data_IF_434370302675
#
_entry.id   IF_434370302675
#
_cell.length_a   1.000
_cell.length_b   1.000
_cell.length_c   1.000
_cell.angle_alpha   90.00
_cell.angle_beta   90.00
_cell.angle_gamma   90.00
#
_symmetry.space_group_name_H-M   'P 1'
#
loop_
_entity.id
_entity.type
_entity.pdbx_description
1 polymer ?
#
# COMPACT_ATOMS: atom_id res chain seq x y z
N UNK A 1 -42.87 1.22 -51.76
CA UNK A 1 -42.02 1.23 -50.47
C UNK A 1 -40.51 0.65 -50.94
N UNK A 2 -39.87 1.61 -50.59
CA UNK A 2 -38.27 1.33 -50.20
C UNK A 2 -37.50 0.55 -49.43
N UNK A 3 -37.39 -0.74 -49.69
CA UNK A 3 -36.94 -1.95 -47.96
C UNK A 3 -35.18 -1.33 -48.24
N UNK A 4 -35.18 -0.98 -47.20
CA UNK A 4 -33.58 -1.00 -46.50
C UNK A 4 -33.00 -2.17 -46.83
N UNK A 5 -32.05 -2.62 -46.98
CA UNK A 5 -30.99 -3.66 -47.53
C UNK A 5 -30.11 -3.72 -46.51
N UNK A 6 -29.26 -3.12 -45.94
CA UNK A 6 -28.29 -2.18 -45.35
C UNK A 6 -28.37 -3.27 -43.94
N UNK A 7 -27.19 -4.40 -43.47
CA UNK A 7 -27.27 -4.96 -42.15
C UNK A 7 -26.68 -3.79 -41.46
N UNK A 8 -27.35 -4.01 -39.83
CA UNK A 8 -27.59 -3.47 -39.22
C UNK A 8 -25.86 -3.11 -38.34
N UNK A 9 -24.99 -1.58 -38.48
CA UNK A 9 -23.59 -1.53 -38.02
C UNK A 9 -23.59 -2.74 -36.74
N UNK A 10 -22.08 -3.55 -36.86
CA UNK A 10 -21.45 -4.11 -35.14
C UNK A 10 -21.04 -2.78 -34.32
N UNK A 11 -21.41 -2.32 -33.28
CA UNK A 11 -20.68 -1.72 -32.00
C UNK A 11 -19.50 -2.58 -30.76
N UNK A 12 -18.62 -1.77 -31.18
CA UNK A 12 -17.08 -2.68 -30.65
C UNK A 12 -16.29 -1.20 -29.68
N UNK A 13 -15.57 -1.90 -29.04
CA UNK A 13 -14.46 -1.06 -28.70
C UNK A 13 -13.33 -1.06 -29.65
N UNK A 14 -12.63 0.42 -29.87
CA UNK A 14 -11.79 0.86 -30.79
C UNK A 14 -10.18 -0.32 -30.67
N UNK A 15 -9.97 -0.30 -29.19
CA UNK A 15 -8.96 -1.74 -28.45
C UNK A 15 -9.78 -2.37 -27.27
N UNK A 16 -9.44 -3.49 -26.93
CA UNK A 16 -10.06 -4.22 -26.12
C UNK A 16 -9.14 -3.60 -24.38
N UNK A 17 -7.62 -2.85 -24.72
CA UNK A 17 -7.31 -1.88 -23.41
C UNK A 17 -6.45 -0.87 -23.71
N UNK A 18 -6.40 -0.44 -22.63
CA UNK A 18 -5.33 0.81 -22.55
C UNK A 18 -5.17 0.60 -21.31
N UNK A 19 -4.26 1.79 -21.24
CA UNK A 19 -3.70 2.16 -19.54
C UNK A 19 -2.36 3.52 -19.81
N UNK A 20 -2.82 4.04 -18.30
CA UNK A 20 -2.03 5.64 -18.01
C UNK A 20 -2.13 5.81 -17.04
N UNK A 21 -0.70 6.63 -16.38
CA UNK A 21 -0.27 6.81 -14.90
C UNK A 21 -1.77 7.47 -13.95
N UNK A 22 -1.45 7.64 -12.97
CA UNK A 22 -2.90 7.83 -12.33
C UNK A 22 -2.70 9.37 -11.86
N UNK A 23 -1.49 10.26 -12.29
CA UNK A 23 -1.31 11.52 -12.70
C UNK A 23 -2.08 12.23 -14.08
N UNK A 24 -2.91 11.00 -14.69
CA UNK A 24 -3.84 11.24 -16.04
C UNK A 24 -4.96 11.50 -15.55
N UNK A 25 -5.32 12.96 -15.29
CA UNK A 25 -6.52 13.13 -14.58
C UNK A 25 -7.65 12.43 -15.36
N UNK A 26 -7.81 12.26 -16.82
CA UNK A 26 -8.82 11.46 -17.56
C UNK A 26 -8.53 11.01 -18.53
N UNK A 27 -9.26 9.88 -18.90
CA UNK A 27 -9.33 8.54 -20.22
C UNK A 27 -10.27 8.71 -20.84
N UNK A 28 -9.86 9.18 -22.50
CA UNK A 28 -11.32 8.44 -23.14
C UNK A 28 -11.17 7.40 -24.20
N UNK A 29 -12.13 6.55 -23.74
CA UNK A 29 -12.46 5.67 -24.57
C UNK A 29 -13.81 5.40 -25.59
N UNK A 30 -12.73 5.29 -26.80
CA UNK A 30 -13.60 5.28 -28.34
C UNK A 30 -14.37 3.96 -28.29
N UNK A 31 -15.50 4.54 -29.04
CA UNK A 31 -16.33 3.01 -29.12
C UNK A 31 -16.86 3.33 -30.49
N UNK A 32 -16.76 2.48 -31.71
CA UNK A 32 -17.11 2.49 -32.97
C UNK A 32 -18.19 1.53 -33.48
N UNK A 33 -18.44 2.12 -34.52
CA UNK A 33 -19.36 1.28 -35.35
C UNK A 33 -18.73 0.91 -36.68
N UNK A 34 -19.17 -0.41 -37.02
CA UNK A 34 -18.70 -0.89 -38.11
C UNK A 34 -19.02 -0.44 -39.52
N UNK A 35 -20.26 0.74 -39.75
CA UNK A 35 -20.73 1.41 -40.72
C UNK A 35 -21.91 2.47 -40.02
N UNK A 36 -21.72 3.44 -40.80
CA UNK A 36 -22.57 4.79 -40.43
C UNK A 36 -23.76 4.16 -40.45
N UNK A 37 -24.64 4.91 -39.14
CA UNK A 37 -26.25 4.58 -39.05
C UNK A 37 -26.83 5.77 -39.42
N UNK A 38 -28.26 5.50 -39.90
CA UNK A 38 -29.39 6.79 -39.97
C UNK A 38 -29.82 7.20 -39.07
N UNK A 39 -29.88 6.31 -38.02
CA UNK A 39 -30.47 6.52 -36.52
C UNK A 39 -29.40 6.30 -35.08
N UNK A 40 -29.71 7.16 -34.32
CA UNK A 40 -29.14 6.80 -33.47
C UNK A 40 -28.73 5.74 -32.54
N UNK A 41 -27.87 5.13 -32.12
CA UNK A 41 -26.96 4.03 -31.84
C UNK A 41 -27.11 4.12 -30.39
N UNK A 42 -27.66 3.43 -29.76
CA UNK A 42 -27.11 3.27 -28.42
C UNK A 42 -26.55 2.15 -27.35
N UNK A 43 -26.00 1.80 -26.62
CA UNK A 43 -25.22 0.84 -26.13
C UNK A 43 -24.89 1.25 -24.45
N UNK A 44 -25.46 0.21 -23.54
CA UNK A 44 -25.17 0.32 -22.67
C UNK A 44 -23.83 -0.47 -21.58
N UNK A 45 -23.66 0.75 -20.70
CA UNK A 45 -22.43 0.08 -20.25
C UNK A 45 -22.32 -0.22 -18.87
N UNK A 46 -21.55 -1.05 -18.71
CA UNK A 46 -20.99 -1.26 -17.00
C UNK A 46 -19.84 -1.00 -16.25
N UNK A 47 -19.72 -0.81 -15.39
CA UNK A 47 -18.47 -0.69 -14.91
C UNK A 47 -18.10 -1.79 -13.48
N UNK A 48 -16.82 -2.20 -13.66
CA UNK A 48 -16.28 -3.46 -13.21
C UNK A 48 -14.57 -3.20 -12.78
N UNK A 49 -14.02 -3.59 -12.17
CA UNK A 49 -12.13 -3.34 -11.89
C UNK A 49 -12.10 -3.65 -10.41
N UNK A 50 -10.64 -3.50 -10.04
CA UNK A 50 -10.52 -3.02 -9.19
C UNK A 50 -10.14 -1.71 -8.57
N UNK A 51 -10.42 -1.00 -9.08
CA UNK A 51 -10.39 0.55 -9.35
C UNK A 51 -11.93 1.35 -8.42
N UNK A 52 -11.58 1.25 -7.14
CA UNK A 52 -12.91 2.15 -6.48
C UNK A 52 -13.40 3.38 -7.55
N UNK A 53 -14.75 3.00 -7.68
CA UNK A 53 -15.13 4.44 -8.58
C UNK A 53 -16.07 5.45 -7.27
N UNK A 54 -16.57 6.24 -8.23
CA UNK A 54 -17.35 7.93 -7.20
C UNK A 54 -16.45 8.71 -6.37
N UNK A 55 -15.27 9.09 -6.69
CA UNK A 55 -14.14 9.89 -6.98
C UNK A 55 -12.92 9.45 -5.76
N UNK A 56 -13.03 7.83 -4.83
CA UNK A 56 -11.70 7.13 -4.94
C UNK A 56 -10.89 7.39 -5.77
N UNK A 57 -10.28 6.84 -6.74
CA UNK A 57 -9.98 6.53 -7.56
C UNK A 57 -9.95 7.09 -9.07
N UNK A 58 -11.60 7.15 -9.35
CA UNK A 58 -11.63 7.70 -10.70
C UNK A 58 -13.63 8.12 -10.39
N UNK A 59 -14.00 8.54 -11.51
CA UNK A 59 -15.12 9.03 -11.59
C UNK A 59 -15.84 8.16 -12.81
N UNK A 60 -16.56 7.47 -12.87
CA UNK A 60 -17.54 6.62 -14.10
C UNK A 60 -18.53 5.84 -13.65
N UNK A 61 -19.77 5.94 -13.79
CA UNK A 61 -20.74 4.98 -13.43
C UNK A 61 -21.07 4.71 -14.53
N UNK A 62 -22.21 3.34 -14.25
CA UNK A 62 -22.79 2.81 -15.22
C UNK A 62 -23.58 3.63 -16.47
N UNK A 63 -23.76 3.42 -17.16
CA UNK A 63 -24.43 4.33 -18.24
C UNK A 63 -25.13 3.89 -19.47
N UNK A 64 -25.32 4.78 -20.45
CA UNK A 64 -25.69 4.62 -21.92
C UNK A 64 -24.95 4.89 -22.73
N UNK A 65 -24.25 5.05 -23.34
CA UNK A 65 -23.87 5.59 -24.59
C UNK A 65 -24.50 5.77 -26.22
N UNK A 66 -24.76 7.74 -26.53
CA UNK A 66 -24.98 7.91 -27.69
C UNK A 66 -24.38 7.31 -28.98
N UNK A 67 -24.43 7.12 -29.83
CA UNK A 67 -23.87 7.87 -31.05
C UNK A 67 -24.50 7.86 -32.15
N UNK A 68 -24.32 9.32 -32.50
CA UNK A 68 -25.46 10.23 -33.51
C UNK A 68 -25.46 9.55 -34.35
N UNK A 69 -26.96 9.67 -35.31
CA UNK A 69 -26.92 9.47 -36.98
C UNK A 69 -25.98 10.00 -37.50
N UNK A 70 -25.13 9.29 -38.36
CA UNK A 70 -24.26 10.27 -39.42
C UNK A 70 -23.11 9.76 -38.60
N UNK A 71 -22.66 9.63 -37.34
CA UNK A 71 -21.36 9.57 -36.60
C UNK A 71 -21.02 7.80 -36.73
N UNK A 72 -19.50 7.60 -36.83
CA UNK A 72 -19.21 6.31 -36.71
C UNK A 72 -18.72 5.97 -35.06
N UNK A 73 -18.46 6.75 -34.30
CA UNK A 73 -18.31 6.72 -33.11
C UNK A 73 -18.21 7.70 -31.89
N UNK A 74 -18.15 7.12 -30.88
CA UNK A 74 -18.32 7.87 -29.54
C UNK A 74 -17.43 7.39 -28.54
N UNK A 75 -17.21 8.67 -27.34
CA UNK A 75 -16.30 8.23 -26.40
C UNK A 75 -17.09 7.65 -25.02
N UNK A 76 -16.59 7.11 -24.29
CA UNK A 76 -16.74 6.77 -22.50
C UNK A 76 -15.76 7.13 -22.25
N UNK A 77 -15.40 8.34 -21.18
CA UNK A 77 -14.86 9.00 -20.56
C UNK A 77 -14.62 8.90 -18.99
N UNK A 78 -13.54 8.24 -18.62
CA UNK A 78 -13.00 8.05 -16.85
C UNK A 78 -12.60 9.12 -16.46
N UNK A 79 -13.27 9.89 -15.67
CA UNK A 79 -12.54 11.22 -15.23
C UNK A 79 -12.39 11.45 -14.16
N UNK A 80 -11.88 12.60 -13.73
CA UNK A 80 -10.93 12.63 -12.10
C UNK A 80 -10.37 11.22 -11.79
N UNK A 81 -9.42 11.07 -12.56
CA UNK A 81 -8.33 9.62 -11.90
C UNK A 81 -7.72 11.08 -10.99
N UNK A 82 -7.70 9.87 -10.00
CA UNK A 82 -7.35 10.51 -8.77
C UNK A 82 -5.44 10.23 -8.45
N UNK A 83 -4.63 11.36 -8.33
CA UNK A 83 -3.23 11.57 -8.46
C UNK A 83 -3.03 11.71 -6.85
N UNK A 84 -2.45 10.41 -6.05
CA UNK A 84 -1.56 11.12 -4.36
C UNK A 84 -0.50 10.40 -3.78
N UNK A 85 -0.35 9.95 -3.26
CA UNK A 85 1.54 9.71 -2.97
C UNK A 85 1.31 8.75 -2.34
N UNK A 86 0.67 7.52 -2.08
CA UNK A 86 0.47 6.02 -2.12
C UNK A 86 1.11 5.57 -2.18
N UNK A 87 2.15 4.26 -2.00
CA UNK A 87 2.72 3.21 -3.34
C UNK A 87 1.76 1.95 -3.32
N UNK A 88 1.03 1.89 -4.37
CA UNK A 88 -0.22 1.01 -4.38
C UNK A 88 0.26 0.06 -5.51
N UNK A 89 -0.89 -1.27 -5.76
CA UNK A 89 -0.87 -1.95 -6.77
C UNK A 89 -1.57 -1.19 -7.96
N UNK A 90 -1.18 -1.14 -9.15
CA UNK A 90 -1.70 -1.13 -10.73
C UNK A 90 -3.22 -1.39 -10.17
N UNK A 91 -4.00 -0.94 -10.50
CA UNK A 91 -5.75 -1.30 -10.35
C UNK A 91 -6.34 -1.08 -12.03
N UNK A 92 -7.60 -1.53 -11.92
CA UNK A 92 -8.25 -1.54 -13.14
C UNK A 92 -9.39 -0.81 -13.31
N UNK A 93 -10.06 -0.89 -14.34
CA UNK A 93 -11.35 -0.20 -14.75
C UNK A 93 -11.67 -0.78 -15.96
N UNK A 94 -12.68 -1.41 -15.78
CA UNK A 94 -13.55 -2.51 -16.57
C UNK A 94 -14.18 -2.02 -17.02
N UNK A 95 -15.04 -1.55 -18.59
CA UNK A 95 -15.93 -1.35 -19.28
C UNK A 95 -16.56 -2.42 -19.91
N UNK A 96 -17.64 -2.50 -19.79
CA UNK A 96 -18.44 -3.62 -20.72
C UNK A 96 -19.95 -3.56 -21.24
N UNK A 97 -19.63 -3.36 -22.36
CA UNK A 97 -20.66 -2.81 -23.60
C UNK A 97 -21.80 -4.15 -23.73
N UNK A 98 -23.19 -3.84 -23.38
CA UNK A 98 -24.23 -4.63 -23.79
C UNK A 98 -25.34 -3.77 -24.25
N UNK A 99 -26.47 -4.79 -24.58
CA UNK A 99 -27.91 -4.08 -24.90
C UNK A 99 -27.77 -3.07 -26.10
N UNK A 100 -27.41 -2.88 -27.14
CA UNK A 100 -27.04 -2.07 -28.16
C UNK A 100 -28.84 -2.12 -28.82
N UNK A 101 -28.78 -0.11 -29.58
CA UNK A 101 -30.24 -0.51 -29.96
C UNK A 101 -30.02 0.23 -31.61
N UNK A 102 -30.67 -0.52 -32.80
CA UNK A 102 -30.14 0.23 -34.08
C UNK A 102 -28.51 -0.68 -34.28
N UNK A 103 -28.20 -1.07 -33.52
CA UNK A 103 -26.94 -2.27 -33.89
C UNK A 103 -26.94 -3.73 -33.06
N UNK A 104 -25.71 -4.17 -33.66
CA UNK A 104 -25.55 -5.71 -32.93
C UNK A 104 -24.35 -5.41 -31.87
N UNK A 105 -23.85 -6.08 -30.74
CA UNK A 105 -22.39 -6.01 -30.53
C UNK A 105 -21.74 -7.26 -30.83
N UNK A 106 -20.27 -6.25 -30.92
CA UNK A 106 -19.43 -6.95 -31.46
C UNK A 106 -18.88 -8.13 -30.85
N UNK A 107 -17.53 -8.50 -31.11
CA UNK A 107 -16.75 -9.57 -30.42
C UNK A 107 -15.58 -8.57 -29.34
N UNK A 108 -15.08 -7.11 -29.28
CA UNK A 108 -14.69 -6.24 -28.39
C UNK A 108 -15.50 -5.46 -27.94
N UNK A 109 -16.50 -6.24 -27.05
CA UNK A 109 -17.41 -5.52 -26.00
C UNK A 109 -16.81 -5.27 -24.63
N UNK A 110 -15.60 -5.47 -24.11
CA UNK A 110 -14.90 -5.18 -23.55
C UNK A 110 -13.65 -4.38 -23.48
N UNK A 111 -13.63 -3.29 -22.68
CA UNK A 111 -12.11 -2.90 -22.88
C UNK A 111 -11.73 -2.59 -20.96
N UNK A 112 -10.32 -2.89 -20.79
CA UNK A 112 -9.53 -3.09 -19.81
C UNK A 112 -9.04 -1.50 -19.73
N UNK A 113 -9.37 -0.47 -18.93
CA UNK A 113 -8.10 0.46 -18.21
C UNK A 113 -7.20 0.16 -17.39
N UNK A 114 -6.05 0.16 -17.17
CA UNK A 114 -5.23 -0.09 -16.38
C UNK A 114 -5.15 1.53 -16.00
N UNK A 115 -4.67 1.90 -14.46
CA UNK A 115 -4.81 2.73 -13.94
C UNK A 115 -3.17 2.09 -13.45
N UNK A 116 -1.88 2.85 -13.55
CA UNK A 116 -0.85 2.59 -13.50
C UNK A 116 -0.12 3.69 -11.96
N UNK A 117 0.09 2.80 -10.82
CA UNK A 117 0.72 3.62 -9.68
C UNK A 117 1.97 4.58 -10.59
N UNK A 118 2.81 5.60 -9.72
CA UNK A 118 3.70 6.28 -10.14
C UNK A 118 4.43 6.87 -8.77
N UNK A 119 3.90 6.21 -7.74
CA UNK A 119 4.47 6.74 -6.43
C UNK A 119 5.71 5.41 -6.43
N UNK A 120 6.55 6.23 -5.43
CA UNK A 120 7.64 5.37 -5.42
C UNK A 120 7.29 4.11 -3.95
N UNK A 121 7.97 3.07 -3.88
CA UNK A 121 8.04 2.14 -2.96
C UNK A 121 8.77 2.86 -1.26
N UNK A 122 8.01 3.13 -0.53
CA UNK A 122 8.35 3.52 0.75
C UNK A 122 9.93 2.50 0.93
N UNK A 123 10.78 3.58 2.03
CA UNK A 123 12.03 2.93 2.60
C UNK A 123 11.63 2.64 4.29
N UNK A 124 11.81 1.49 4.50
CA UNK A 124 11.65 1.19 5.95
C UNK A 124 13.24 0.89 7.10
N UNK A 125 12.85 1.84 7.71
CA UNK A 125 13.87 2.11 8.69
C UNK A 125 13.90 2.49 10.18
N UNK A 126 14.54 2.58 11.04
CA UNK A 126 14.32 2.75 12.70
C UNK A 126 14.09 4.52 12.77
N UNK A 127 13.40 4.96 13.79
CA UNK A 127 13.47 6.43 13.80
C UNK A 127 14.89 7.02 13.84
N UNK A 128 15.49 6.65 14.74
CA UNK A 128 16.57 6.62 15.32
C UNK A 128 17.28 5.22 15.63
N UNK A 129 18.78 5.16 15.45
CA UNK A 129 19.71 4.17 15.68
C UNK A 129 20.20 3.42 16.64
N UNK A 130 19.79 4.91 17.80
CA UNK A 130 19.98 4.33 19.43
C UNK A 130 19.50 5.26 20.29
N UNK A 131 19.20 4.02 21.44
CA UNK A 131 18.33 4.87 22.62
C UNK A 131 19.10 3.76 23.98
N UNK A 132 18.50 4.76 25.28
CA UNK A 132 18.88 4.19 26.61
C UNK A 132 17.91 4.60 27.50
N UNK A 133 17.50 3.44 28.51
CA UNK A 133 16.93 3.84 29.95
C UNK A 133 17.55 2.96 30.40
N UNK A 134 17.24 3.29 31.95
CA UNK A 134 17.71 2.69 33.30
C UNK A 134 16.68 1.49 33.51
N UNK A 135 17.06 0.23 33.99
CA UNK A 135 17.14 -1.29 33.59
C UNK A 135 15.42 -0.78 35.17
N UNK A 136 15.36 0.16 35.51
CA UNK A 136 14.22 1.07 36.49
C UNK A 136 12.96 0.74 35.78
N UNK A 137 13.02 0.73 34.33
CA UNK A 137 12.19 1.06 33.26
C UNK A 137 11.61 -0.26 33.24
N UNK A 138 10.38 -0.38 32.73
CA UNK A 138 9.87 -1.83 32.87
C UNK A 138 9.74 -2.12 31.34
N UNK A 139 9.75 -1.32 30.40
CA UNK A 139 9.94 -1.18 28.80
C UNK A 139 10.23 -0.19 27.87
N UNK A 140 10.36 -0.31 26.65
CA UNK A 140 10.47 0.17 25.70
C UNK A 140 10.27 0.25 24.39
N UNK A 141 9.77 0.99 23.34
CA UNK A 141 9.07 1.17 22.10
C UNK A 141 10.19 1.38 21.19
N UNK A 142 10.62 0.91 20.31
CA UNK A 142 11.18 1.09 19.73
C UNK A 142 10.35 1.49 17.97
N UNK A 143 10.55 2.56 17.87
CA UNK A 143 9.79 3.03 16.33
C UNK A 143 10.49 2.76 15.07
N UNK A 144 9.91 2.29 14.53
CA UNK A 144 10.08 1.76 12.79
C UNK A 144 9.46 2.57 11.82
N UNK A 145 9.84 3.57 11.33
CA UNK A 145 9.41 4.72 10.08
C UNK A 145 9.91 4.06 8.56
N UNK A 146 7.95 4.65 7.68
CA UNK A 146 8.41 4.62 6.42
C UNK A 146 8.54 5.64 5.98
N UNK A 147 9.34 5.97 4.41
CA UNK A 147 9.38 7.19 4.03
C UNK A 147 8.47 7.73 3.58
N UNK A 148 7.60 6.94 3.09
CA UNK A 148 6.11 7.42 2.87
C UNK A 148 4.82 5.93 3.29
N UNK A 149 3.67 6.73 3.04
CA UNK A 149 2.95 5.41 3.38
C UNK A 149 2.47 4.86 2.18
N UNK A 150 2.48 3.38 2.63
CA UNK A 150 1.70 2.38 1.03
C UNK A 150 0.45 2.14 1.33
N UNK A 151 -0.31 1.77 0.02
CA UNK A 151 -1.77 1.31 0.43
C UNK A 151 -1.44 -0.60 0.77
N UNK A 152 -0.68 -0.89 0.90
CA UNK A 152 -0.58 -2.38 1.52
C UNK A 152 -0.08 -2.45 2.83
N UNK A 153 -0.60 -3.56 3.59
CA UNK A 153 0.35 -3.67 4.31
C UNK A 153 1.65 -3.94 4.66
N UNK A 154 2.75 -3.41 5.01
CA UNK A 154 4.04 -3.23 5.13
C UNK A 154 4.76 -4.22 5.86
N UNK A 155 5.51 -4.89 5.78
CA UNK A 155 6.06 -6.28 6.61
C UNK A 155 7.53 -6.23 6.92
N UNK A 156 7.85 -6.38 7.94
CA UNK A 156 9.45 -6.59 8.40
C UNK A 156 10.08 -7.61 8.95
N UNK A 157 10.76 -8.35 9.00
CA UNK A 157 11.37 -9.18 9.89
C UNK A 157 12.54 -8.57 10.71
N UNK A 158 12.04 -8.28 12.05
CA UNK A 158 13.58 -8.32 13.04
C UNK A 158 14.28 -9.41 13.58
N UNK A 159 15.32 -9.26 13.91
CA UNK A 159 15.99 -10.08 14.97
C UNK A 159 17.07 -9.70 15.85
N UNK A 160 17.01 -10.38 17.34
CA UNK A 160 17.80 -9.84 18.15
C UNK A 160 18.71 -10.44 19.02
N UNK A 161 19.99 -9.24 18.63
CA UNK A 161 21.62 -9.85 19.79
C UNK A 161 21.43 -8.50 20.60
N UNK A 162 22.93 -8.82 21.16
CA UNK A 162 23.39 -8.29 21.78
C UNK A 162 24.33 -8.73 23.61
N UNK A 163 24.36 -7.70 23.97
CA UNK A 163 25.35 -8.81 25.71
C UNK A 163 24.03 -9.21 26.55
N UNK A 164 22.99 -7.87 26.68
CA UNK A 164 21.72 -8.81 27.37
C UNK A 164 21.29 -9.93 27.06
N UNK A 165 20.94 -10.36 28.13
CA UNK A 165 20.37 -11.84 28.01
C UNK A 165 18.71 -12.06 28.00
N UNK A 166 17.86 -12.35 26.90
CA UNK A 166 16.52 -11.98 26.34
C UNK A 166 15.74 -13.36 27.44
N UNK A 167 14.54 -13.59 27.14
CA UNK A 167 13.48 -14.64 27.58
C UNK A 167 13.37 -14.34 29.06
N UNK A 168 13.07 -13.05 29.27
CA UNK A 168 13.01 -12.75 30.96
C UNK A 168 13.81 -12.76 31.80
N UNK A 169 15.12 -13.10 31.77
CA UNK A 169 16.37 -12.70 32.53
C UNK A 169 16.95 -11.37 32.35
N UNK A 170 16.90 -10.46 31.29
CA UNK A 170 17.29 -8.98 31.54
C UNK A 170 16.36 -8.33 31.06
N UNK A 171 15.38 -8.83 30.00
CA UNK A 171 14.32 -7.95 29.47
C UNK A 171 13.49 -9.88 28.18
N UNK A 172 12.16 -9.37 27.88
CA UNK A 172 11.63 -10.03 27.12
C UNK A 172 11.72 -9.14 25.94
N UNK A 173 11.93 -9.96 24.43
CA UNK A 173 11.74 -9.64 23.21
C UNK A 173 12.48 -11.06 22.66
N UNK A 174 11.83 -11.31 21.35
CA UNK A 174 12.48 -12.39 20.61
C UNK A 174 11.89 -12.20 19.04
N UNK A 175 12.53 -12.35 18.17
CA UNK A 175 12.88 -12.76 16.42
C UNK A 175 11.43 -12.82 16.63
N UNK A 176 10.81 -11.46 15.41
CA UNK A 176 9.71 -11.62 15.14
C UNK A 176 9.45 -10.47 13.34
N UNK A 177 8.32 -10.38 13.60
CA UNK A 177 7.99 -9.66 12.43
C UNK A 177 6.76 -8.35 13.08
N UNK A 178 7.03 -7.35 12.67
CA UNK A 178 6.74 -6.16 12.66
C UNK A 178 5.99 -5.87 11.42
N UNK A 179 4.27 -5.58 11.40
CA UNK A 179 3.34 -5.41 10.85
C UNK A 179 3.18 -3.76 10.47
N UNK A 180 3.02 -2.97 9.56
CA UNK A 180 1.80 -1.71 9.82
C UNK A 180 1.41 -1.55 8.73
N UNK A 181 0.37 -1.28 8.85
CA UNK A 181 -1.28 -1.36 8.09
C UNK A 181 -1.19 -0.23 7.15
N UNK A 182 -1.97 -0.55 5.89
CA UNK A 182 -2.24 0.21 4.96
C UNK A 182 -2.20 1.43 5.14
N UNK A 183 -1.72 2.50 4.98
CA UNK A 183 -1.70 3.87 5.23
C UNK A 183 -1.36 4.52 6.26
N UNK A 184 -0.51 3.60 7.09
CA UNK A 184 0.19 4.01 8.12
C UNK A 184 1.57 4.36 7.97
N UNK A 185 2.34 5.46 8.69
CA UNK A 185 3.35 5.30 7.96
C UNK A 185 4.58 4.85 9.38
N UNK A 186 4.10 3.91 10.50
CA UNK A 186 5.10 4.07 11.42
C UNK A 186 4.42 2.67 12.20
N UNK A 187 5.16 1.88 12.80
CA UNK A 187 4.87 1.13 14.13
C UNK A 187 5.92 0.98 14.98
N UNK A 188 5.95 -0.11 16.06
CA UNK A 188 6.75 0.09 17.16
C UNK A 188 7.03 -1.40 17.43
N UNK A 189 8.66 -1.88 17.72
CA UNK A 189 9.24 -3.05 18.26
C UNK A 189 9.10 -2.72 19.95
N UNK A 190 8.60 -3.60 20.51
CA UNK A 190 8.25 -3.06 22.21
C UNK A 190 9.18 -4.24 22.93
N UNK A 191 10.28 -3.69 23.71
CA UNK A 191 11.45 -4.20 24.50
C UNK A 191 10.12 -4.58 25.74
N UNK A 192 10.02 -5.62 26.35
CA UNK A 192 8.99 -5.75 27.35
C UNK A 192 10.11 -6.42 28.70
N UNK A 193 9.49 -6.54 29.69
CA UNK A 193 9.82 -6.99 31.15
C UNK A 193 11.31 -6.71 31.16
N UNK A 194 11.71 -5.62 31.38
CA UNK A 194 13.08 -4.65 31.56
C UNK A 194 12.92 -4.99 32.90
N UNK A 195 14.44 -6.13 33.28
CA UNK A 195 14.30 -6.30 34.69
C UNK A 195 14.79 -5.57 35.71
N UNK A 196 14.59 -5.01 36.78
CA UNK A 196 15.35 -4.06 37.63
C UNK A 196 15.61 -4.95 38.76
N UNK A 197 16.99 -5.10 39.48
CA UNK A 197 17.09 -5.94 40.64
C UNK A 197 17.90 -5.09 41.72
N UNK A 198 18.94 -5.55 42.08
CA UNK A 198 19.68 -4.41 43.03
C UNK A 198 21.36 -4.93 42.75
N UNK A 199 22.18 -5.72 41.37
CA UNK A 199 23.56 -5.86 41.64
C UNK A 199 24.00 -4.86 40.61
N UNK A 200 24.99 -4.41 41.21
CA UNK A 200 25.61 -3.53 40.45
C UNK A 200 26.47 -4.44 39.38
N UNK A 201 26.28 -3.78 37.82
CA UNK A 201 26.08 -4.78 36.78
C UNK A 201 26.81 -3.57 35.75
N UNK A 202 27.59 -4.04 34.25
CA UNK A 202 27.69 -3.29 33.60
C UNK A 202 26.26 -3.25 32.51
N UNK A 203 26.65 -2.03 32.35
CA UNK A 203 25.49 -1.65 30.79
C UNK A 203 25.45 -2.81 29.82
N UNK A 204 23.83 -2.74 29.35
CA UNK A 204 23.90 -4.14 28.51
C UNK A 204 22.71 -3.61 27.81
N UNK A 205 23.05 -4.14 26.26
CA UNK A 205 22.74 -3.77 25.04
C UNK A 205 21.79 -5.35 23.89
N UNK A 206 20.04 -4.28 23.78
CA UNK A 206 19.68 -5.25 22.94
C UNK A 206 19.79 -4.65 21.62
N UNK A 207 20.16 -5.13 20.40
CA UNK A 207 20.29 -4.90 19.22
C UNK A 207 19.26 -5.46 18.52
N UNK A 208 18.80 -5.02 17.88
CA UNK A 208 17.52 -4.77 16.79
C UNK A 208 17.95 -4.58 15.36
N UNK A 209 17.84 -5.92 14.88
CA UNK A 209 18.43 -5.83 12.93
C UNK A 209 16.97 -5.89 12.48
N UNK A 210 16.53 -5.12 11.52
CA UNK A 210 15.32 -5.09 10.58
C UNK A 210 15.75 -6.09 8.81
N UNK A 211 15.19 -7.05 8.53
CA UNK A 211 15.44 -7.78 7.46
C UNK A 211 14.32 -8.03 6.41
N UNK A 212 14.79 -8.32 5.12
CA UNK A 212 13.40 -8.85 4.67
C UNK A 212 11.90 -8.22 4.60
N UNK A 213 12.30 -7.15 3.92
CA UNK A 213 10.59 -5.96 4.02
C UNK A 213 9.41 -6.85 2.93
N UNK A 214 8.96 -6.32 2.65
CA UNK A 214 7.51 -6.70 2.20
C UNK A 214 6.80 -5.36 1.55
N UNK A 215 6.66 -4.97 0.58
CA UNK A 215 5.90 -3.78 0.28
C UNK A 215 6.27 -2.29 0.44
N UNK A 216 7.53 -2.65 0.92
CA UNK A 216 8.89 -1.38 1.14
C UNK A 216 10.30 -2.09 0.99
N UNK A 217 11.57 -1.21 0.90
CA UNK A 217 12.42 -1.96 0.80
C UNK A 217 13.01 -0.88 1.94
N UNK A 218 14.37 -1.87 2.04
CA UNK A 218 15.09 -1.64 3.76
C UNK A 218 15.95 -0.41 3.23
N UNK A 219 15.95 0.75 4.36
CA UNK A 219 17.01 1.92 4.50
C UNK A 219 17.89 1.82 4.83
N UNK A 220 19.07 2.73 5.12
CA UNK A 220 19.94 2.80 5.54
C UNK A 220 20.12 2.74 7.24
N UNK A 221 19.06 3.28 7.87
CA UNK A 221 18.89 2.67 9.23
C UNK A 221 18.28 1.28 9.64
N UNK A 222 18.84 0.52 9.77
CA UNK A 222 18.39 -1.09 9.81
C UNK A 222 18.63 -1.48 11.15
N UNK A 223 19.23 -1.28 11.66
CA UNK A 223 20.40 -1.77 13.08
C UNK A 223 19.79 -0.38 14.17
N UNK A 224 18.87 -0.75 15.25
CA UNK A 224 18.98 -0.23 16.62
C UNK A 224 19.80 -0.37 17.86
N UNK A 225 20.39 -0.05 18.62
CA UNK A 225 20.92 -0.39 19.52
C UNK A 225 20.13 0.37 20.99
N UNK A 226 19.60 -0.75 21.79
CA UNK A 226 18.85 -0.01 22.91
C UNK A 226 19.92 -0.37 23.97
N UNK A 227 20.74 0.74 24.68
CA UNK A 227 21.04 0.27 26.21
C UNK A 227 20.20 0.53 27.04
N UNK A 228 20.71 -0.78 27.92
CA UNK A 228 20.04 -1.12 29.66
C UNK A 228 20.92 -0.58 30.37
N UNK A 229 20.70 0.80 31.39
CA UNK A 229 21.64 1.13 32.02
C UNK A 229 21.39 0.74 33.39
N UNK A 230 22.08 0.00 34.07
CA UNK A 230 22.53 -0.27 35.62
C UNK A 230 22.25 1.10 36.10
N UNK A 231 21.30 1.26 37.26
CA UNK A 231 21.44 2.38 37.97
C UNK A 231 21.32 1.44 39.73
N UNK A 232 22.03 0.66 39.88
CA UNK A 232 22.71 -0.35 41.17
C UNK A 232 23.77 0.60 41.50
N UNK A 233 24.24 0.59 43.09
CA UNK A 233 25.60 1.27 43.86
C UNK A 233 26.38 -0.03 43.96
N UNK A 234 27.36 0.42 43.38
CA UNK A 234 28.83 -0.78 43.68
C UNK A 234 28.39 -1.03 45.34
N UNK A 235 28.90 -2.14 45.60
CA UNK A 235 28.65 -2.61 46.96
C UNK A 235 30.08 -2.42 47.65
N UNK A 236 30.44 -2.03 48.53
CA UNK A 236 31.01 -1.52 49.69
C UNK A 236 31.97 -2.76 50.40
N UNK A 237 33.17 -2.66 51.05
CA UNK A 237 33.98 -3.70 51.52
C UNK A 237 34.39 -2.73 52.62
N UNK A 238 33.88 -3.15 53.70
CA UNK A 238 34.23 -2.90 55.56
C UNK A 238 34.75 -4.07 56.33
N UNK A 239 35.65 -3.52 56.70
CA UNK A 239 36.36 -4.37 58.09
C UNK A 239 35.22 -4.46 59.28
N UNK A 240 34.34 -6.29 59.07
CA UNK A 240 33.86 -6.05 60.97
C UNK A 240 34.83 -5.84 61.62
N UNK A 241 34.91 -5.07 62.08
CA UNK A 241 36.25 -5.22 63.41
C UNK A 241 35.13 -5.82 64.92
N UNK A 242 35.38 -7.33 65.46
CA UNK A 242 34.77 -7.14 66.34
C UNK A 242 34.88 -6.17 67.52
N UNK A 243 34.17 -5.41 68.41
CA UNK A 243 34.29 -4.92 69.22
C UNK A 243 34.85 -5.78 70.68
N UNK A 244 36.02 -5.29 70.94
CA UNK A 244 36.41 -6.30 72.10
C UNK A 244 35.89 -5.45 73.84
#
# INVERSE_FOLDING_TARGET
TIFDNDNSPVVDFNTSSSNGAESTSSKSITVDLSAVSAKNVTVNYAITGTATGSGSDYTLADGTLTISAGATSATITIASIIDDSIDESNETVIVNLSSPSNATLGSDSIHTYTINDNDSTPTIDFNITSSSGLESVSSEAITVDLSGPSGETVTVNYAITGTATGSGTDYSLVNGTLSIPAGDTSGNITITNIIDDTIDEADETVIVTLSSPSNASLGSDDVHTYTITDDDDQPTIDFNTPSS
#
